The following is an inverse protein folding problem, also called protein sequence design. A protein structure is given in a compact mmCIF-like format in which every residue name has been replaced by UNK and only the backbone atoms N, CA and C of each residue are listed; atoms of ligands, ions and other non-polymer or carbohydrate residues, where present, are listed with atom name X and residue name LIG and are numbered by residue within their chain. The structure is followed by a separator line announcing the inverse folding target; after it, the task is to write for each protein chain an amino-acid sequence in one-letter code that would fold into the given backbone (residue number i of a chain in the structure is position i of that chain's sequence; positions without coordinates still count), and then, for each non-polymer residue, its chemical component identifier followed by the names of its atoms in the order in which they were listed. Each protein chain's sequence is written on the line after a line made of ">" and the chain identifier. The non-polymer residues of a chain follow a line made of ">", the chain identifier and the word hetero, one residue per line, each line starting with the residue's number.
data_IF_048162748965
#
_entry.id   IF_048162748965
#
_cell.length_a   1.000
_cell.length_b   1.000
_cell.length_c   1.000
_cell.angle_alpha   90.00
_cell.angle_beta   90.00
_cell.angle_gamma   90.00
#
_symmetry.space_group_name_H-M   'P 1'
#
loop_
_entity.id
_entity.type
_entity.pdbx_description
1 polymer ?
#
# COMPACT_ATOMS: atom_id res chain seq x y z
N UNK A 1 12.52 7.51 11.36
CA UNK A 1 11.79 7.06 10.41
C UNK A 1 12.47 6.50 9.39
N UNK A 2 10.86 5.50 8.84
CA UNK A 2 11.33 4.94 7.43
C UNK A 2 12.26 5.68 6.52
N UNK A 3 13.09 5.36 5.24
CA UNK A 3 13.71 5.93 4.31
C UNK A 3 12.30 6.46 3.68
N UNK A 4 11.08 6.54 3.12
CA UNK A 4 10.19 7.68 3.16
C UNK A 4 9.99 7.83 4.32
N UNK A 5 9.35 9.40 3.73
CA UNK A 5 8.86 10.20 4.60
C UNK A 5 7.38 10.35 4.95
N UNK A 6 6.89 8.76 4.20
CA UNK A 6 4.91 8.35 4.35
C UNK A 6 4.47 7.64 5.36
N UNK A 7 3.71 7.66 6.01
CA UNK A 7 3.29 6.60 6.89
C UNK A 7 1.86 6.29 5.83
N UNK A 8 1.29 4.81 6.16
CA UNK A 8 0.02 4.56 6.12
C UNK A 8 -1.09 5.42 6.17
N UNK A 9 -1.13 6.05 7.71
CA UNK A 9 -1.77 6.67 8.68
C UNK A 9 -1.76 8.38 7.54
N UNK A 10 -0.98 8.78 7.08
CA UNK A 10 -0.77 9.76 6.45
C UNK A 10 -1.24 9.31 4.92
N UNK A 11 -1.16 8.74 3.74
CA UNK A 11 -1.79 8.03 2.79
C UNK A 11 -3.15 7.97 2.90
N UNK A 12 -3.67 7.42 3.87
CA UNK A 12 -5.07 7.11 4.26
C UNK A 12 -5.81 8.21 4.46
N UNK A 13 -5.59 9.14 5.51
CA UNK A 13 -6.02 10.46 5.75
C UNK A 13 -6.10 11.15 4.21
N UNK A 14 -5.05 11.54 4.11
CA UNK A 14 -4.93 12.06 2.53
C UNK A 14 -6.27 11.29 1.26
N UNK A 15 -6.12 10.69 1.28
CA UNK A 15 -6.95 9.51 0.52
C UNK A 15 -8.23 9.48 0.37
N UNK A 16 -8.94 9.64 2.06
CA UNK A 16 -10.41 10.20 2.58
C UNK A 16 -10.83 11.38 2.25
N UNK A 17 -9.70 12.36 2.38
CA UNK A 17 -10.05 13.79 2.21
C UNK A 17 -9.97 14.29 0.76
N UNK A 18 -9.50 13.35 -0.44
CA UNK A 18 -9.55 13.53 -1.67
C UNK A 18 -11.13 12.84 -2.33
N UNK A 19 -11.58 11.59 -1.86
CA UNK A 19 -12.92 10.99 -2.23
C UNK A 19 -14.11 11.92 -1.77
N UNK A 20 -14.65 11.94 -2.70
CA UNK A 20 -16.06 13.59 -2.24
C UNK A 20 -17.15 12.84 -3.51
N UNK A 21 -18.08 13.17 -3.56
CA UNK A 21 -19.31 12.84 -3.94
C UNK A 21 -19.42 13.49 -5.68
N UNK A 22 -19.36 12.52 -6.56
CA UNK A 22 -19.59 12.68 -8.07
C UNK A 22 -17.92 12.56 -8.79
N UNK A 23 -17.93 14.03 -9.74
CA UNK A 23 -17.00 14.29 -10.49
C UNK A 23 -15.40 13.89 -9.96
N UNK A 24 -15.33 12.92 -9.36
CA UNK A 24 -13.64 13.29 -8.74
C UNK A 24 -12.91 12.03 -9.78
N UNK A 25 -11.66 11.97 -9.75
CA UNK A 25 -10.74 11.14 -10.72
C UNK A 25 -10.94 9.24 -10.65
N UNK A 26 -11.72 8.70 -9.92
CA UNK A 26 -12.53 7.66 -9.08
C UNK A 26 -13.68 7.98 -8.51
N UNK A 27 -14.74 6.61 -9.65
CA UNK A 27 -15.72 7.04 -9.62
C UNK A 27 -16.37 5.60 -8.49
N UNK A 28 -17.03 5.66 -7.74
CA UNK A 28 -17.36 4.99 -6.51
C UNK A 28 -19.36 4.54 -6.56
N UNK A 29 -19.59 3.30 -6.41
CA UNK A 29 -20.99 3.48 -6.06
C UNK A 29 -21.37 3.98 -4.54
N UNK A 30 -20.78 3.74 -4.05
CA UNK A 30 -20.76 4.38 -2.16
C UNK A 30 -19.37 5.42 -2.02
N UNK A 31 -18.93 6.17 -2.84
CA UNK A 31 -18.00 7.00 -1.97
C UNK A 31 -17.71 7.67 -0.58
N UNK A 32 -19.07 7.23 -0.18
CA UNK A 32 -18.53 7.20 1.36
C UNK A 32 -18.41 6.40 2.30
N UNK A 33 -18.88 4.72 1.78
CA UNK A 33 -18.59 4.04 2.26
C UNK A 33 -16.52 3.89 2.17
N UNK A 34 -16.26 3.96 1.06
CA UNK A 34 -14.82 4.10 0.66
C UNK A 34 -14.06 4.97 1.09
N UNK A 35 -14.34 6.64 1.32
CA UNK A 35 -13.88 7.14 1.83
C UNK A 35 -14.19 7.00 3.61
N UNK A 36 -14.80 6.98 4.26
CA UNK A 36 -14.95 6.37 5.34
C UNK A 36 -13.81 4.90 6.13
N UNK A 37 -13.83 3.75 5.01
CA UNK A 37 -12.95 3.06 5.24
C UNK A 37 -11.54 3.55 5.37
N UNK A 38 -11.15 4.52 4.99
CA UNK A 38 -9.67 5.93 4.66
C UNK A 38 -9.31 5.71 6.37
N UNK A 39 -10.13 6.75 6.65
CA UNK A 39 -10.51 7.30 7.69
C UNK A 39 -10.36 6.55 8.79
N UNK A 40 -10.61 5.33 9.11
CA UNK A 40 -11.58 4.51 9.85
C UNK A 40 -10.11 3.53 10.16
N UNK A 41 -9.40 3.24 8.66
CA UNK A 41 -8.19 2.41 8.74
C UNK A 41 -7.39 3.53 9.07
N UNK A 42 -7.15 4.73 9.18
CA UNK A 42 -5.97 5.44 9.59
C UNK A 42 -6.12 5.61 11.06
N UNK A 43 -7.74 6.04 11.41
CA UNK A 43 -7.99 5.92 13.20
C UNK A 43 -7.07 4.60 13.89
N UNK A 44 -7.46 3.72 13.38
CA UNK A 44 -6.95 2.49 14.01
C UNK A 44 -5.27 1.81 14.27
N UNK A 45 -4.29 2.98 13.07
CA UNK A 45 -3.31 3.07 12.93
C UNK A 45 -2.58 3.54 13.83
N UNK A 46 -3.69 4.66 14.22
CA UNK A 46 -2.78 5.93 15.31
C UNK A 46 -1.84 5.57 16.22
N UNK A 47 -0.75 5.81 15.90
CA UNK A 47 0.22 5.64 17.39
C UNK A 47 1.05 4.35 16.65
N UNK A 48 0.63 3.17 16.44
CA UNK A 48 1.26 2.09 16.02
C UNK A 48 3.12 2.58 14.95
N UNK A 49 2.51 3.09 14.02
CA UNK A 49 3.33 3.47 13.09
C UNK A 49 4.55 4.38 13.23
N UNK A 50 4.67 5.67 14.34
CA UNK A 50 5.14 6.18 15.16
C UNK A 50 6.05 5.47 16.06
N UNK A 51 5.94 4.37 16.88
CA UNK A 51 6.22 3.70 17.60
C UNK A 51 7.28 2.69 16.76
N UNK A 52 6.98 2.36 15.50
CA UNK A 52 7.83 1.72 14.63
C UNK A 52 9.00 2.42 14.38
N UNK A 53 8.62 3.79 13.85
CA UNK A 53 9.64 4.21 13.00
C UNK A 53 10.12 5.39 13.90
N UNK A 54 10.21 5.58 15.61
CA UNK A 54 10.54 6.19 16.56
C UNK A 54 10.95 5.96 17.31
N UNK A 55 10.44 4.79 17.98
CA UNK A 55 10.04 4.65 18.81
C UNK A 55 11.23 3.76 19.42
N UNK A 56 11.80 4.00 20.82
CA UNK A 56 12.98 4.13 21.64
C UNK A 56 12.86 2.71 22.05
N UNK A 57 12.01 1.96 22.11
CA UNK A 57 11.66 0.83 22.85
C UNK A 57 10.31 0.26 22.49
N UNK A 58 10.46 -0.95 22.04
CA UNK A 58 9.19 -1.49 21.70
C UNK A 58 8.04 -1.45 22.77
N UNK A 59 6.88 -1.14 22.72
CA UNK A 59 5.74 -1.91 23.84
C UNK A 59 5.45 -2.54 24.29
N UNK A 60 5.06 -3.00 25.78
CA UNK A 60 4.42 -4.51 26.34
C UNK A 60 3.23 -4.52 25.86
N UNK A 61 2.75 -5.53 26.17
CA UNK A 61 1.46 -5.93 25.53
C UNK A 61 0.44 -5.29 25.81
N UNK A 62 0.17 -5.10 27.03
CA UNK A 62 -1.30 -4.08 27.78
C UNK A 62 -0.83 -2.92 27.24
N UNK A 63 0.44 -2.16 26.59
CA UNK A 63 0.72 -0.82 26.38
C UNK A 63 -0.26 -0.82 25.02
N UNK A 64 -0.01 -0.93 24.00
CA UNK A 64 -0.36 -1.68 22.28
C UNK A 64 -1.76 -1.99 22.29
N UNK A 65 -2.02 -3.07 23.24
CA UNK A 65 -3.62 -3.39 23.43
C UNK A 65 -4.30 -2.02 23.97
N UNK A 66 -3.96 -1.48 25.24
CA UNK A 66 -5.01 -0.18 25.50
C UNK A 66 -4.38 0.83 24.45
N UNK A 67 -3.81 1.05 23.98
CA UNK A 67 -3.61 2.07 22.16
C UNK A 67 -4.41 1.31 21.19
N UNK A 68 -4.87 0.35 20.85
CA UNK A 68 -5.86 -0.08 19.91
C UNK A 68 -7.22 -0.02 20.60
N UNK A 69 -7.26 -0.24 21.90
CA UNK A 69 -8.74 -0.03 22.77
C UNK A 69 -9.76 1.36 22.28
N UNK A 70 -8.33 2.31 22.45
CA UNK A 70 -8.73 3.66 22.26
C UNK A 70 -8.94 4.12 20.89
N UNK A 71 -7.82 3.94 19.94
CA UNK A 71 -8.09 4.14 18.62
C UNK A 71 -9.21 3.32 17.85
N UNK A 72 -9.87 2.20 18.42
CA UNK A 72 -11.08 1.84 18.20
C UNK A 72 -12.66 2.45 18.70
N UNK A 73 -12.34 3.22 19.86
CA UNK A 73 -13.62 3.86 20.33
C UNK A 73 -13.97 5.23 19.50
N UNK A 74 -12.67 5.38 18.49
CA UNK A 74 -12.92 6.58 17.67
C UNK A 74 -13.23 6.33 16.13
N UNK A 75 -13.72 5.04 15.94
CA UNK A 75 -14.20 4.17 14.92
C UNK A 75 -15.87 4.26 14.53
N UNK A 76 -16.55 4.69 13.76
CA UNK A 76 -17.89 4.61 14.03
C UNK A 76 -18.41 3.39 13.64
N UNK A 77 -17.60 2.77 12.51
CA UNK A 77 -17.95 1.50 12.17
C UNK A 77 -17.65 0.17 12.89
N UNK A 78 -18.62 -0.46 13.15
CA UNK A 78 -18.49 -1.18 14.60
C UNK A 78 -18.22 -2.63 13.79
N UNK A 79 -18.95 -2.78 12.68
CA UNK A 79 -18.40 -4.02 11.92
C UNK A 79 -17.59 -4.19 11.26
N UNK A 80 -16.72 -3.21 10.86
CA UNK A 80 -14.77 -3.14 10.28
C UNK A 80 -14.08 -3.19 11.58
N UNK A 81 -14.45 -2.60 13.23
CA UNK A 81 -14.07 -2.76 13.91
C UNK A 81 -13.82 -4.09 14.62
N UNK A 82 -15.10 -4.79 14.32
CA UNK A 82 -15.55 -6.39 15.41
C UNK A 82 -13.96 -7.37 14.36
N UNK A 83 -14.45 -6.83 13.29
CA UNK A 83 -13.54 -7.71 11.80
C UNK A 83 -12.31 -8.11 11.96
N UNK A 84 -11.65 -6.33 11.94
CA UNK A 84 -10.41 -6.51 12.54
C UNK A 84 -9.55 -6.76 13.55
N UNK A 85 -10.39 -6.91 14.66
CA UNK A 85 -10.67 -7.39 15.97
C UNK A 85 -10.17 -8.85 16.05
N UNK A 86 -10.95 -9.16 15.48
CA UNK A 86 -11.18 -10.88 15.75
C UNK A 86 -10.49 -11.81 15.01
N UNK A 87 -10.09 -11.02 13.78
CA UNK A 87 -8.67 -10.86 12.43
C UNK A 87 -7.23 -11.48 13.51
N UNK A 88 -6.74 -10.44 13.93
CA UNK A 88 -5.98 -9.95 14.69
C UNK A 88 -5.91 -10.86 16.22
N UNK A 89 -7.07 -11.19 16.88
CA UNK A 89 -7.11 -12.04 18.07
C UNK A 89 -6.80 -13.66 17.37
N UNK A 90 -7.63 -13.89 16.69
CA UNK A 90 -7.23 -15.36 15.81
C UNK A 90 -5.86 -15.64 15.53
N UNK A 91 -5.21 -14.91 14.51
CA UNK A 91 -4.03 -14.77 14.20
C UNK A 91 -3.08 -14.97 15.00
N UNK A 92 -3.13 -14.29 16.21
CA UNK A 92 -2.07 -14.11 17.30
C UNK A 92 -2.23 -15.38 18.43
N UNK A 93 -3.40 -16.00 18.78
CA UNK A 93 -3.68 -17.40 19.29
C UNK A 93 -3.04 -18.12 18.48
N UNK A 94 -3.26 -18.34 17.20
CA UNK A 94 -2.38 -19.37 16.22
C UNK A 94 -0.61 -19.38 15.91
N UNK A 95 -0.34 -17.97 16.72
CA UNK A 95 1.09 -17.66 17.03
C UNK A 95 1.49 -18.12 18.10
N UNK A 96 0.78 -17.99 19.24
CA UNK A 96 0.92 -18.49 20.37
C UNK A 96 1.02 -19.75 20.64
N UNK A 97 0.32 -20.37 20.46
CA UNK A 97 0.63 -22.21 20.22
C UNK A 97 1.37 -22.40 19.88
N UNK A 98 2.14 -21.93 18.73
CA UNK A 98 3.21 -22.60 17.48
C UNK A 98 4.75 -21.73 18.01
N UNK A 99 4.42 -21.29 18.53
CA UNK A 99 6.26 -20.61 18.97
C UNK A 99 6.44 -20.22 20.55
N UNK A 100 7.58 -21.19 21.07
CA UNK A 100 7.71 -20.98 22.96
C UNK A 100 8.62 -19.78 22.51
N UNK A 101 8.98 -18.77 21.90
CA UNK A 101 9.87 -18.09 22.26
C UNK A 101 9.52 -16.30 21.31
N UNK A 102 8.74 -15.82 21.58
CA UNK A 102 8.02 -14.53 21.37
C UNK A 102 9.31 -13.24 21.41
N UNK A 103 10.57 -13.19 20.49
CA UNK A 103 11.00 -12.06 20.04
C UNK A 103 9.79 -10.86 19.46
N UNK A 104 9.82 -10.23 19.99
CA UNK A 104 8.96 -9.14 18.95
C UNK A 104 7.60 -9.13 18.90
N UNK A 105 6.29 -9.33 20.09
CA UNK A 105 5.30 -9.29 19.94
C UNK A 105 4.40 -7.97 18.99
N UNK A 106 4.93 -6.88 19.05
CA UNK A 106 4.58 -5.88 18.91
C UNK A 106 4.61 -5.68 17.29
N UNK A 107 5.82 -5.91 16.97
CA UNK A 107 5.71 -6.17 15.19
C UNK A 107 5.03 -7.41 14.76
N UNK A 108 4.75 -8.50 15.50
CA UNK A 108 3.95 -9.23 14.90
C UNK A 108 2.56 -8.47 14.60
N UNK A 109 2.09 -8.12 15.61
CA UNK A 109 0.72 -7.41 16.09
C UNK A 109 0.02 -6.69 14.84
N UNK A 110 1.64 -5.65 15.08
CA UNK A 110 1.14 -4.86 13.90
C UNK A 110 0.93 -4.91 12.58
N UNK A 111 1.89 -5.97 12.00
CA UNK A 111 1.90 -6.64 11.20
C UNK A 111 0.38 -7.44 10.62
N UNK A 112 -0.68 -7.91 11.74
CA UNK A 112 -1.73 -8.71 11.85
C UNK A 112 -2.51 -7.26 11.32
N UNK A 113 -2.55 -6.49 12.60
CA UNK A 113 -3.87 -5.40 12.06
C UNK A 113 -3.08 -4.82 10.74
N UNK A 114 -1.82 -4.35 10.24
CA UNK A 114 -2.07 -4.11 8.81
C UNK A 114 -2.78 -4.99 7.77
N UNK A 115 -2.67 -6.31 7.79
CA UNK A 115 -3.15 -7.33 7.53
C UNK A 115 -4.83 -7.15 7.11
N UNK A 116 -5.09 -7.02 8.39
CA UNK A 116 -6.62 -7.21 8.80
C UNK A 116 -7.36 -5.79 8.15
N UNK A 117 -6.49 -4.86 8.75
CA UNK A 117 -7.24 -3.52 7.41
C UNK A 117 -7.23 -3.85 5.83
N UNK A 118 -5.85 -3.85 5.38
CA UNK A 118 -5.74 -4.33 4.00
C UNK A 118 -6.80 -5.56 3.32
N UNK A 119 -6.99 -6.65 4.02
CA UNK A 119 -8.47 -7.36 3.90
C UNK A 119 -9.69 -7.01 3.70
N UNK A 120 -10.10 -6.18 4.75
CA UNK A 120 -10.95 -5.18 4.63
C UNK A 120 -11.15 -4.13 3.46
N UNK A 121 -9.98 -3.45 3.42
CA UNK A 121 -9.91 -2.67 2.33
C UNK A 121 -9.99 -3.38 1.08
N UNK A 122 -9.49 -4.30 0.64
CA UNK A 122 -9.75 -4.88 -0.52
C UNK A 122 -11.28 -5.21 -0.81
N UNK A 123 -12.18 -5.46 0.41
CA UNK A 123 -13.88 -5.71 -0.16
C UNK A 123 -14.77 -4.48 -0.27
N UNK A 124 -13.90 -3.80 0.33
CA UNK A 124 -14.76 -2.37 0.16
C UNK A 124 -14.81 -2.00 -1.13
N UNK A 125 -13.57 -1.65 -1.56
CA UNK A 125 -12.78 -1.31 -2.80
C UNK A 125 -13.68 -2.34 -3.82
N UNK A 126 -13.74 -3.42 -3.97
CA UNK A 126 -14.07 -4.42 -4.80
C UNK A 126 -15.32 -4.39 -4.64
N UNK A 127 -16.18 -3.56 -3.90
CA UNK A 127 -18.21 -3.91 -3.75
C UNK A 127 -18.19 -2.59 -4.74
N UNK A 128 -17.12 -1.50 -4.48
CA UNK A 128 -17.50 -0.32 -4.68
C UNK A 128 -17.00 0.71 -5.67
N UNK A 129 -15.62 0.28 -6.32
CA UNK A 129 -15.14 0.82 -7.56
C UNK A 129 -15.51 0.69 -8.52
N UNK A 130 -15.98 1.79 -9.54
CA UNK A 130 -16.21 1.37 -11.33
C UNK A 130 -15.16 1.86 -11.89
N UNK A 131 -14.91 2.74 -11.74
CA UNK A 131 -13.99 3.02 -13.21
C UNK A 131 -13.13 4.55 -12.83
N UNK A 132 -11.77 4.62 -13.04
CA UNK A 132 -11.17 5.71 -13.43
C UNK A 132 -11.61 6.53 -14.52
N UNK A 133 -12.06 8.11 -14.17
CA UNK A 133 -12.62 9.39 -15.00
C UNK A 133 -11.36 9.51 -16.07
N UNK A 134 -11.54 8.54 -17.13
CA UNK A 134 -10.42 8.91 -18.16
C UNK A 134 -10.38 10.25 -19.22
N UNK A 135 -9.81 10.98 -19.26
CA UNK A 135 -9.96 12.47 -19.56
C UNK A 135 -8.12 12.12 -20.14
N UNK A 136 -8.22 11.68 -21.52
CA UNK A 136 -6.84 11.78 -22.06
C UNK A 136 -5.57 13.10 -22.48
N UNK A 137 -5.89 13.92 -21.88
CA UNK A 137 -5.82 15.70 -21.82
C UNK A 137 -5.68 15.72 -20.33
N UNK A 138 -5.39 14.52 -19.35
CA UNK A 138 -4.82 15.15 -18.12
C UNK A 138 -3.86 13.92 -17.90
N UNK A 139 -3.98 12.71 -18.72
CA UNK A 139 -3.40 11.65 -18.53
C UNK A 139 -1.56 11.99 -19.96
N UNK A 140 -2.24 12.35 -20.85
CA UNK A 140 -1.06 13.39 -21.08
C UNK A 140 0.15 14.83 -20.55
N UNK A 141 -0.86 15.24 -19.85
CA UNK A 141 -0.20 16.44 -19.16
C UNK A 141 0.62 16.27 -18.05
N UNK A 142 0.58 14.64 -17.56
CA UNK A 142 1.08 14.54 -16.17
C UNK A 142 2.24 13.64 -16.12
N UNK A 143 3.32 13.50 -15.58
CA UNK A 143 4.53 12.28 -15.61
C UNK A 143 4.07 10.97 -15.10
N UNK A 144 4.72 10.20 -15.78
CA UNK A 144 3.72 8.61 -15.33
C UNK A 144 4.63 7.91 -15.02
N UNK A 145 4.15 7.41 -13.68
CA UNK A 145 4.79 6.49 -13.10
C UNK A 145 4.23 4.75 -12.77
N UNK A 146 4.82 3.79 -13.20
CA UNK A 146 4.43 2.75 -13.17
C UNK A 146 4.76 2.27 -11.91
N UNK A 147 3.43 1.53 -11.30
CA UNK A 147 3.40 1.07 -10.12
C UNK A 147 3.66 -0.91 -10.21
N UNK A 148 4.91 -1.07 -9.55
CA UNK A 148 4.53 -2.67 -9.29
C UNK A 148 4.39 -3.10 -7.92
N UNK A 149 3.17 -4.30 -7.88
CA UNK A 149 2.48 -4.65 -6.46
C UNK A 149 2.14 -6.07 -6.56
N UNK A 150 2.19 -6.37 -5.40
CA UNK A 150 1.46 -7.35 -4.90
C UNK A 150 -0.12 -7.55 -5.17
N UNK A 151 -1.11 -7.83 -6.33
CA UNK A 151 -2.31 -8.22 -6.38
C UNK A 151 -3.23 -7.86 -5.03
N UNK A 152 -2.65 -8.48 -4.24
CA UNK A 152 -3.86 -8.02 -2.67
C UNK A 152 -3.58 -6.68 -1.95
N UNK A 153 -3.28 -5.60 -2.17
CA UNK A 153 -2.45 -4.83 -1.77
C UNK A 153 -3.89 -3.22 -2.37
N UNK A 154 -4.93 -3.65 -3.12
CA UNK A 154 -5.85 -2.67 -3.28
C UNK A 154 -6.11 -1.47 -2.71
N UNK A 155 -6.20 -1.44 -1.22
CA UNK A 155 -6.09 -0.48 -0.23
C UNK A 155 -4.88 0.67 -0.47
N UNK A 156 -3.81 -0.01 -0.24
CA UNK A 156 -2.42 0.73 -0.70
C UNK A 156 -2.17 1.49 -1.78
N UNK A 157 -2.46 0.58 -2.93
CA UNK A 157 -2.01 1.38 -4.67
C UNK A 157 -3.07 2.21 -4.68
N UNK A 158 -4.53 1.89 -3.98
CA UNK A 158 -5.77 3.30 -4.38
C UNK A 158 -5.03 4.38 -3.75
N UNK A 159 -4.11 4.60 -2.36
CA UNK A 159 -3.94 5.74 -1.08
C UNK A 159 -2.70 6.18 -2.14
N UNK A 160 -1.99 5.52 -2.67
CA UNK A 160 -1.17 5.70 -3.11
C UNK A 160 -1.37 6.47 -4.82
N UNK A 161 -2.09 6.14 -5.69
CA UNK A 161 -3.17 6.41 -6.60
C UNK A 161 -3.29 8.30 -6.47
N UNK A 162 -3.52 8.29 -4.82
CA UNK A 162 -4.17 9.67 -4.81
C UNK A 162 -3.29 10.65 -4.37
N UNK A 163 -2.22 10.38 -3.40
CA UNK A 163 -1.17 10.91 -3.49
C UNK A 163 -0.27 11.47 -4.58
N UNK A 164 -0.19 10.70 -5.31
CA UNK A 164 0.32 10.58 -6.69
C UNK A 164 -0.14 12.13 -7.89
N UNK A 165 -1.90 11.80 -7.74
CA UNK A 165 -2.71 12.57 -8.03
C UNK A 165 -2.58 13.74 -7.53
N UNK A 166 -2.42 14.22 -6.20
CA UNK A 166 -3.31 15.39 -5.89
C UNK A 166 -1.60 15.99 -5.81
N UNK A 167 0.35 15.67 -6.14
CA UNK A 167 0.94 16.41 -6.81
C UNK A 167 1.40 16.19 -8.27
N UNK A 168 0.25 16.11 -8.86
CA UNK A 168 0.60 16.44 -10.43
C UNK A 168 1.08 15.07 -11.01
N UNK A 169 1.10 13.85 -10.51
CA UNK A 169 1.85 12.97 -11.07
C UNK A 169 0.74 12.07 -11.43
N UNK A 170 0.64 11.11 -11.92
CA UNK A 170 -0.12 9.73 -12.39
C UNK A 170 0.74 8.19 -12.37
N UNK A 171 -0.41 8.03 -11.26
CA UNK A 171 0.39 6.54 -10.88
C UNK A 171 -0.52 5.47 -11.63
N UNK A 172 0.28 4.59 -12.49
CA UNK A 172 -0.44 3.63 -13.44
C UNK A 172 -0.63 2.46 -12.84
N UNK A 173 -1.99 2.24 -11.93
CA UNK A 173 -2.24 0.98 -11.39
C UNK A 173 -3.04 -0.34 -12.21
N UNK A 174 -2.47 -1.42 -12.44
CA UNK A 174 -2.80 -2.25 -13.19
C UNK A 174 -4.56 -2.65 -13.22
N UNK A 175 -5.37 -2.89 -11.74
CA UNK A 175 -6.44 -3.09 -11.57
C UNK A 175 -7.28 -1.94 -11.61
N UNK A 176 -6.85 -0.81 -11.56
CA UNK A 176 -7.85 0.43 -11.51
C UNK A 176 -7.74 1.17 -13.27
N UNK A 177 -7.12 0.68 -13.90
CA UNK A 177 -7.51 0.80 -15.41
C UNK A 177 -7.44 0.31 -15.90
N UNK A 178 -8.10 -1.43 -15.70
CA UNK A 178 -7.94 -2.32 -16.88
C UNK A 178 -8.96 -2.99 -16.20
N UNK A 179 -9.38 -2.50 -15.05
CA UNK A 179 -10.40 -3.35 -14.58
C UNK A 179 -9.70 -5.17 -14.11
N UNK A 180 -10.62 -6.00 -13.65
CA UNK A 180 -10.40 -7.08 -13.27
C UNK A 180 -10.41 -8.00 -14.76
N UNK A 181 -8.93 -7.89 -15.77
CA UNK A 181 -9.00 -8.75 -16.20
C UNK A 181 -9.08 -10.12 -16.09
N UNK A 182 -9.74 -10.91 -17.43
CA UNK A 182 -9.81 -12.25 -17.45
C UNK A 182 -8.93 -12.91 -18.53
N UNK A 183 -8.26 -12.47 -19.01
CA UNK A 183 -6.96 -13.33 -20.01
C UNK A 183 -5.80 -12.95 -20.14
N UNK A 184 -4.89 -13.48 -19.94
CA UNK A 184 -3.71 -13.05 -19.48
C UNK A 184 -2.98 -13.00 -20.69
N UNK A 185 -3.13 -13.21 -21.76
CA UNK A 185 -2.39 -12.74 -22.85
C UNK A 185 -2.83 -10.82 -23.27
N UNK A 186 -3.65 -10.77 -23.31
CA UNK A 186 -4.04 -9.56 -23.64
C UNK A 186 -3.47 -8.37 -22.38
N UNK A 187 -3.75 -9.07 -20.67
CA UNK A 187 -3.14 -8.28 -19.40
C UNK A 187 -1.31 -7.91 -20.03
N UNK A 188 -0.92 -8.98 -20.73
CA UNK A 188 1.24 -8.49 -20.96
C UNK A 188 1.36 -7.12 -22.10
N UNK A 189 0.52 -7.61 -22.80
CA UNK A 189 0.56 -6.38 -23.99
C UNK A 189 0.21 -5.20 -23.49
N UNK A 190 -0.55 -4.62 -22.56
CA UNK A 190 -0.86 -3.77 -21.86
C UNK A 190 -0.21 -2.97 -20.65
N UNK A 191 0.48 -4.17 -19.94
CA UNK A 191 1.39 -3.63 -19.37
C UNK A 191 2.60 -3.81 -19.92
N UNK A 192 3.05 -3.86 -20.90
CA UNK A 192 4.25 -3.49 -21.88
C UNK A 192 4.72 -2.28 -22.43
N UNK A 193 3.05 -1.81 -22.88
CA UNK A 193 2.59 -0.63 -22.85
C UNK A 193 2.84 0.40 -22.09
N UNK A 194 2.14 0.07 -20.91
CA UNK A 194 2.29 1.56 -19.92
C UNK A 194 3.73 1.17 -19.20
N UNK A 195 4.62 0.30 -19.48
CA UNK A 195 5.89 0.21 -18.76
C UNK A 195 6.66 0.92 -19.71
N UNK A 196 6.62 0.96 -21.35
CA UNK A 196 6.74 1.60 -22.23
C UNK A 196 6.56 3.30 -21.80
N UNK A 197 5.35 3.64 -21.29
CA UNK A 197 5.07 4.82 -21.66
C UNK A 197 4.93 5.92 -20.17
N UNK A 198 5.66 4.98 -19.30
CA UNK A 198 6.08 5.50 -17.75
C UNK A 198 7.42 6.33 -17.76
N UNK A 199 7.36 7.37 -17.26
CA UNK A 199 8.80 8.01 -16.90
C UNK A 199 9.52 7.46 -15.80
N UNK A 200 8.60 6.61 -14.87
CA UNK A 200 9.46 6.56 -13.46
C UNK A 200 8.79 5.20 -13.50
N UNK A 201 9.30 4.39 -12.20
CA UNK A 201 8.94 2.78 -12.09
C UNK A 201 9.05 3.14 -10.27
N UNK A 202 8.16 2.65 -9.63
CA UNK A 202 8.07 2.36 -8.35
C UNK A 202 7.60 1.10 -7.87
N UNK A 203 8.30 0.25 -6.74
CA UNK A 203 8.04 -1.09 -6.52
C UNK A 203 7.66 -0.75 -5.11
N UNK A 204 6.08 -1.17 -4.99
CA UNK A 204 5.21 -1.19 -3.91
C UNK A 204 5.96 -2.79 -3.06
N UNK A 205 7.28 -2.02 -2.00
CA UNK A 205 7.43 -3.05 -1.33
C UNK A 205 6.62 -3.54 -0.07
N UNK A 206 5.57 -4.71 -0.02
CA UNK A 206 5.39 -4.93 1.42
C UNK A 206 5.43 -6.72 1.74
N UNK A 207 4.89 -7.23 2.52
CA UNK A 207 5.46 -8.82 2.75
C UNK A 207 4.26 -9.61 1.73
N UNK A 208 3.99 -8.69 0.96
CA UNK A 208 2.82 -9.50 -0.52
C UNK A 208 4.37 -9.77 -1.01
N UNK A 209 4.57 -8.65 -1.81
CA UNK A 209 5.38 -8.51 -2.70
C UNK A 209 6.68 -9.09 -2.22
N UNK A 210 7.77 -8.60 -1.49
CA UNK A 210 8.67 -9.60 -0.98
C UNK A 210 8.66 -10.24 -0.52
N UNK A 211 9.10 -11.50 -0.82
CA UNK A 211 9.48 -13.26 0.29
C UNK A 211 10.20 -12.76 0.73
N UNK A 212 10.49 -13.04 2.08
CA UNK A 212 10.95 -12.91 3.30
C UNK A 212 11.50 -14.60 3.20
N UNK A 213 11.88 -15.50 2.51
CA UNK A 213 12.08 -17.02 2.37
C UNK A 213 13.95 -16.62 2.88
N UNK A 214 14.04 -17.98 4.36
CA UNK A 214 15.33 -17.63 4.51
C UNK A 214 16.65 -17.30 3.75
N UNK A 215 17.20 -16.92 4.12
CA UNK A 215 18.20 -16.40 3.05
C UNK A 215 18.24 -15.93 1.66
N UNK A 216 17.14 -15.46 1.28
CA UNK A 216 16.70 -14.57 0.22
C UNK A 216 15.74 -13.92 -0.29
N UNK A 217 15.59 -12.56 -0.48
CA UNK A 217 14.56 -11.97 0.01
C UNK A 217 13.70 -11.74 -1.77
N UNK A 218 13.07 -13.03 -2.13
CA UNK A 218 12.34 -12.99 -3.31
C UNK A 218 11.31 -12.00 -3.71
N UNK A 219 11.58 -12.17 -4.95
CA UNK A 219 10.27 -10.70 -5.84
C UNK A 219 9.85 -11.41 -6.29
N UNK A 220 8.59 -11.50 -6.18
CA UNK A 220 7.42 -12.31 -6.87
C UNK A 220 7.76 -12.13 -8.57
N UNK A 221 7.33 -13.36 -9.35
CA UNK A 221 7.36 -13.43 -10.43
C UNK A 221 7.31 -12.56 -11.37
N UNK A 222 5.50 -12.04 -11.02
CA UNK A 222 4.64 -11.00 -11.83
C UNK A 222 5.92 -9.47 -11.99
N UNK A 223 6.30 -9.32 -10.56
CA UNK A 223 6.64 -7.54 -10.30
C UNK A 223 8.64 -7.87 -10.62
N UNK A 224 9.33 -9.18 -10.39
CA UNK A 224 10.16 -9.20 -10.83
C UNK A 224 10.49 -9.45 -12.64
N UNK A 225 9.40 -9.79 -13.31
CA UNK A 225 8.75 -9.43 -14.77
C UNK A 225 8.56 -7.92 -15.07
N UNK A 226 8.22 -7.39 -14.67
CA UNK A 226 8.03 -5.74 -14.62
C UNK A 226 9.62 -5.01 -14.58
N UNK A 227 9.92 -5.48 -13.08
CA UNK A 227 11.40 -4.85 -13.13
C UNK A 227 12.45 -5.08 -14.06
N UNK A 228 12.46 -6.12 -14.73
CA UNK A 228 13.06 -6.94 -15.63
C UNK A 228 12.97 -6.11 -16.51
N UNK A 229 11.62 -5.83 -17.29
CA UNK A 229 11.08 -5.19 -18.47
C UNK A 229 11.31 -3.60 -18.35
N UNK A 230 11.37 -2.95 -17.33
CA UNK A 230 11.78 -1.83 -17.12
C UNK A 230 13.23 -1.07 -17.39
N UNK A 231 13.95 -2.46 -16.59
CA UNK A 231 15.64 -2.07 -16.82
C UNK A 231 15.97 -1.86 -18.12
N UNK A 232 15.46 -2.21 -19.09
CA UNK A 232 15.40 -2.56 -20.58
C UNK A 232 15.46 -1.49 -21.35
N UNK A 233 14.93 -0.19 -20.61
CA UNK A 233 14.18 0.87 -21.12
C UNK A 233 14.72 2.38 -20.86
N UNK A 234 14.29 2.13 -19.36
CA UNK A 234 14.86 3.18 -18.48
C UNK A 234 16.09 2.93 -17.18
N UNK A 235 16.77 3.13 -17.19
CA UNK A 235 17.76 2.57 -16.45
C UNK A 235 18.13 3.74 -14.71
N UNK A 236 17.59 4.55 -14.51
CA UNK A 236 17.98 5.65 -13.53
C UNK A 236 17.01 5.92 -12.47
N UNK A 237 15.29 6.07 -13.51
CA UNK A 237 14.30 6.65 -13.08
C UNK A 237 13.71 5.41 -11.90
N UNK A 238 14.25 4.51 -11.00
CA UNK A 238 13.72 3.68 -10.23
C UNK A 238 13.49 3.88 -8.58
N UNK A 239 12.26 3.49 -8.06
CA UNK A 239 12.20 3.63 -6.69
C UNK A 239 11.46 2.50 -6.07
N UNK A 240 12.00 2.06 -4.78
CA UNK A 240 10.51 1.65 -4.04
C UNK A 240 10.45 2.30 -2.20
N UNK A 241 9.21 1.68 -2.46
CA UNK A 241 8.73 2.17 -0.97
C UNK A 241 9.15 1.54 0.49
N UNK A 242 9.36 2.60 1.17
CA UNK A 242 9.97 1.99 2.48
C UNK A 242 9.30 2.89 3.93
N UNK A 243 8.18 2.16 4.25
CA UNK A 243 7.29 2.79 5.07
C UNK A 243 7.77 2.63 6.33
N UNK A 244 8.77 1.19 6.58
CA UNK A 244 9.06 0.93 8.15
C UNK A 244 10.14 0.16 8.10
N UNK A 245 11.40 0.25 7.27
CA UNK A 245 13.09 -0.34 7.55
C UNK A 245 13.70 1.47 7.27
N UNK A 246 14.17 0.56 8.39
CA UNK A 246 15.27 1.67 9.26
C UNK A 246 16.60 1.55 8.23
N UNK A 247 16.68 0.66 7.52
CA UNK A 247 18.13 0.29 6.66
C UNK A 247 17.56 -0.39 5.57
N UNK A 248 18.49 0.16 4.71
CA UNK A 248 18.59 -0.19 3.12
C UNK A 248 18.21 -1.98 3.35
N UNK A 249 16.94 -2.16 2.48
CA UNK A 249 17.57 -3.99 2.13
C UNK A 249 18.38 -4.44 1.53
N UNK A 250 18.78 -5.71 2.06
CA UNK A 250 20.25 -6.36 0.63
C UNK A 250 18.65 -7.13 0.01
N UNK A 251 18.61 -6.53 -1.53
CA UNK A 251 17.92 -7.60 -2.09
C UNK A 251 18.68 -7.07 -3.78
N UNK A 252 19.55 -7.85 -4.21
CA UNK A 252 20.01 -7.62 -5.35
C UNK A 252 19.38 -7.33 -6.61
N UNK A 253 18.33 -7.16 -6.47
CA UNK A 253 17.19 -6.95 -7.77
C UNK A 253 16.88 -5.49 -7.54
N UNK A 254 16.84 -4.84 -6.37
CA UNK A 254 16.35 -3.55 -6.28
C UNK A 254 17.74 -2.52 -5.55
N UNK A 255 19.26 -3.49 -6.22
CA UNK A 255 20.31 -3.11 -5.70
C UNK A 255 20.30 -0.85 -6.36
N UNK A 256 20.34 -1.09 -7.46
CA UNK A 256 19.69 -0.03 -8.23
C UNK A 256 18.50 1.36 -8.00
N UNK A 257 17.81 0.76 -7.10
CA UNK A 257 17.06 1.46 -6.45
C UNK A 257 16.87 2.58 -5.68
N UNK A 258 16.16 3.31 -5.46
CA UNK A 258 16.07 4.69 -4.63
C UNK A 258 14.73 4.24 -3.92
N UNK A 259 15.40 5.03 -2.30
CA UNK A 259 13.89 4.92 -1.80
C UNK A 259 13.01 6.13 -2.26
N UNK A 260 11.87 5.68 -2.06
CA UNK A 260 11.18 6.40 -2.55
C UNK A 260 10.68 7.59 -0.68
N UNK A 261 11.04 8.94 -1.23
CA UNK A 261 11.17 9.97 0.24
C UNK A 261 9.49 10.88 -0.24
N UNK A 262 9.39 10.75 -1.32
CA UNK A 262 8.16 12.28 -1.65
C UNK A 262 8.23 12.05 -2.95
N UNK A 263 6.59 12.78 -3.42
CA UNK A 263 6.43 12.90 -4.97
C UNK A 263 6.19 14.58 -4.93
N UNK A 264 7.05 15.12 -6.13
CA UNK A 264 6.86 16.26 -6.57
C UNK A 264 6.71 16.58 -7.83
N UNK A 265 5.85 17.63 -8.04
CA UNK A 265 4.97 17.59 -9.18
C UNK A 265 5.19 16.27 -10.06
N UNK A 266 5.24 15.37 -9.85
CA UNK A 266 4.69 14.18 -10.35
C UNK A 266 6.04 13.44 -10.60
N UNK A 267 7.11 13.84 -9.83
CA UNK A 267 8.44 13.49 -10.09
C UNK A 267 8.55 13.01 -8.60
N UNK A 268 8.76 11.36 -8.66
CA UNK A 268 9.64 10.87 -7.43
C UNK A 268 10.64 11.27 -7.07
N UNK A 269 10.78 11.77 -5.84
CA UNK A 269 12.34 11.94 -4.78
C UNK A 269 13.38 10.96 -3.92
#
# INVERSE_FOLDING_TARGET
>A
MGLSSLTRYNLFIESGDLIESGEGIVRFRDYLSVKNMYYDSARLLRGFEDIINNGERMPQMEEYQAMFDRNVKEVQNLVFVHRVTNQIQQQMSKKMEKEQSFSNLFKTYFKYLLKAIADYQEEVIETNFIEISDDESIRTARKKTFLSYAYYDKGLTQALFYYFWRRSGLLYVNWMWDGVNNHSSVTKEKLEEALKDSNQFLFLRTTNSELRIRGNNSIRQWCAWEIGNFYTKHKEEKYYTSFYDKIEPRNDILDTFRPMKEVVLGEIR
#
